data_IF_275178752961
#
_entry.id   IF_275178752961
#
_cell.length_a   1.000
_cell.length_b   1.000
_cell.length_c   1.000
_cell.angle_alpha   90.00
_cell.angle_beta   90.00
_cell.angle_gamma   90.00
#
_symmetry.space_group_name_H-M   'P 1'
#
loop_
_entity.id
_entity.type
_entity.pdbx_description
1 polymer ?
#
# COMPACT_ATOMS: atom_id res chain seq x y z
N UNK A 1 -13.86 -15.19 27.44
CA UNK A 1 -14.61 -14.70 26.71
C UNK A 1 -14.71 -12.88 26.69
N UNK A 2 -15.34 -12.61 25.04
CA UNK A 2 -15.63 -11.05 24.98
C UNK A 2 -16.67 -10.76 26.28
N UNK A 3 -16.73 -10.89 26.31
CA UNK A 3 -18.71 -10.66 27.17
C UNK A 3 -18.73 -12.10 28.56
N UNK A 4 -17.96 -11.06 29.69
CA UNK A 4 -17.29 -12.26 30.63
C UNK A 4 -18.39 -11.82 32.03
N UNK A 5 -18.63 -12.78 32.65
CA UNK A 5 -19.08 -12.21 34.30
C UNK A 5 -18.35 -11.53 35.19
N UNK A 6 -17.13 -11.75 35.10
CA UNK A 6 -16.45 -10.43 35.84
C UNK A 6 -16.29 -9.23 35.48
N UNK A 7 -17.04 -8.17 35.85
CA UNK A 7 -17.27 -7.37 35.52
C UNK A 7 -15.64 -5.74 35.72
N UNK A 8 -14.69 -6.48 36.42
CA UNK A 8 -13.88 -5.52 37.26
C UNK A 8 -12.62 -5.16 36.03
N UNK A 9 -12.59 -5.44 35.30
CA UNK A 9 -11.84 -5.04 34.32
C UNK A 9 -12.01 -4.50 32.65
N UNK A 10 -11.89 -3.20 32.25
CA UNK A 10 -12.36 -2.37 31.19
C UNK A 10 -11.08 -2.73 30.31
N UNK A 11 -11.68 -3.48 29.33
CA UNK A 11 -10.38 -4.02 28.03
C UNK A 11 -11.70 -3.51 27.06
N UNK A 12 -10.89 -3.04 26.42
CA UNK A 12 -11.09 -2.67 24.67
C UNK A 12 -9.95 -4.40 23.87
N UNK A 13 -10.82 -4.31 22.61
CA UNK A 13 -10.57 -5.20 21.64
C UNK A 13 -10.80 -5.11 20.54
N UNK A 14 -9.36 -4.85 19.89
CA UNK A 14 -9.30 -4.32 18.82
C UNK A 14 -9.15 -5.60 17.21
N UNK A 15 -9.98 -6.09 16.56
CA UNK A 15 -9.25 -6.99 15.70
C UNK A 15 -9.30 -6.43 14.02
N UNK A 16 -8.35 -7.36 13.22
CA UNK A 16 -8.53 -6.86 12.16
C UNK A 16 -8.18 -8.32 11.29
N UNK A 17 -9.25 -8.20 10.02
CA UNK A 17 -8.85 -9.13 9.00
C UNK A 17 -9.11 -8.76 7.80
N UNK A 18 -9.02 -9.81 7.00
CA UNK A 18 -8.94 -9.27 5.23
C UNK A 18 -9.91 -10.07 4.94
N UNK A 19 -10.46 -11.53 5.63
CA UNK A 19 -11.43 -11.97 4.94
C UNK A 19 -12.94 -12.22 6.15
N UNK A 20 -13.80 -11.16 6.12
CA UNK A 20 -14.46 -11.07 7.08
C UNK A 20 -15.85 -12.03 6.58
N UNK A 21 -15.95 -12.77 5.59
CA UNK A 21 -16.74 -13.97 5.31
C UNK A 21 -16.14 -15.26 5.85
N UNK A 22 -15.35 -15.64 6.60
CA UNK A 22 -14.42 -16.19 7.11
C UNK A 22 -14.74 -16.40 8.47
N UNK A 23 -15.13 -15.59 9.32
CA UNK A 23 -15.26 -15.55 10.09
C UNK A 23 -16.82 -16.20 10.57
N UNK A 24 -16.77 -16.77 12.05
CA UNK A 24 -17.55 -17.20 12.78
C UNK A 24 -18.82 -15.89 12.76
N UNK A 25 -20.27 -15.71 12.52
CA UNK A 25 -21.02 -14.33 12.28
C UNK A 25 -21.22 -14.42 13.61
N UNK A 26 -21.43 -15.44 14.91
CA UNK A 26 -21.14 -15.17 16.43
C UNK A 26 -20.25 -14.53 17.15
N UNK A 27 -19.07 -14.89 16.38
CA UNK A 27 -17.73 -13.96 16.86
C UNK A 27 -17.92 -12.16 16.76
N UNK A 28 -18.40 -12.53 15.50
CA UNK A 28 -18.40 -10.95 14.65
C UNK A 28 -19.47 -9.99 15.20
N UNK A 29 -20.62 -10.68 15.59
CA UNK A 29 -22.26 -10.06 17.22
C UNK A 29 -21.39 -9.74 18.08
N UNK A 30 -20.01 -10.05 18.67
CA UNK A 30 -19.71 -9.60 19.90
C UNK A 30 -18.78 -8.45 19.61
N UNK A 31 -18.83 -7.53 18.26
CA UNK A 31 -18.12 -6.28 18.11
C UNK A 31 -19.05 -5.31 18.23
N UNK A 32 -18.95 -4.15 18.75
CA UNK A 32 -20.30 -3.33 18.17
C UNK A 32 -19.93 -2.54 17.42
N UNK A 33 -18.21 -2.40 16.65
CA UNK A 33 -18.04 -1.56 16.25
C UNK A 33 -17.30 -2.01 14.66
N UNK A 34 -17.32 -2.04 13.13
CA UNK A 34 -16.53 -2.48 12.62
C UNK A 34 -16.55 -1.50 11.31
N UNK A 35 -15.32 -1.32 11.18
CA UNK A 35 -14.96 -0.27 10.10
C UNK A 35 -14.02 -0.97 9.50
N UNK A 36 -14.10 -0.92 7.91
CA UNK A 36 -14.02 -1.43 6.35
C UNK A 36 -12.88 -0.41 6.00
N UNK A 37 -12.06 -0.87 5.60
CA UNK A 37 -10.79 -0.08 4.98
C UNK A 37 -10.56 -0.62 3.64
N UNK A 38 -10.97 0.82 2.57
CA UNK A 38 -10.74 0.81 1.19
C UNK A 38 -9.35 0.66 0.80
N UNK A 39 -9.22 0.94 -0.87
CA UNK A 39 -8.01 1.64 -1.12
C UNK A 39 -7.77 2.94 -0.62
N UNK A 40 -6.53 3.88 -0.47
CA UNK A 40 -6.71 4.91 -0.47
C UNK A 40 -7.29 5.89 -1.30
N UNK A 41 -7.81 7.09 -1.08
CA UNK A 41 -8.11 7.86 -2.10
C UNK A 41 -6.59 9.05 -2.32
N UNK A 42 -6.81 9.87 -3.45
CA UNK A 42 -6.01 10.41 -3.83
C UNK A 42 -5.44 11.59 -2.46
N UNK A 43 -6.37 12.11 -1.57
CA UNK A 43 -5.70 12.94 -0.41
C UNK A 43 -4.87 11.77 0.45
N UNK A 44 -5.38 10.62 0.70
CA UNK A 44 -4.64 9.79 1.69
C UNK A 44 -3.64 8.76 0.99
N UNK A 45 -3.41 9.12 -0.35
CA UNK A 45 -1.82 8.90 -1.12
C UNK A 45 -1.13 9.79 -1.00
N UNK A 46 -1.31 11.25 -1.20
CA UNK A 46 -0.52 12.40 -1.06
C UNK A 46 0.38 12.50 0.28
N UNK A 47 -1.00 11.81 1.14
CA UNK A 47 -0.48 11.80 2.91
C UNK A 47 0.23 10.92 2.97
N UNK A 48 -0.24 9.34 2.67
CA UNK A 48 0.76 8.08 2.61
C UNK A 48 2.70 8.60 2.12
N UNK A 49 2.62 9.22 0.83
CA UNK A 49 3.51 9.32 0.02
C UNK A 49 4.83 10.54 0.54
N UNK A 50 3.96 11.88 1.37
CA UNK A 50 4.85 12.42 2.13
C UNK A 50 5.55 11.82 3.74
N UNK A 51 5.01 10.81 3.68
CA UNK A 51 5.65 10.19 4.88
C UNK A 51 7.09 9.85 4.87
N UNK A 52 7.16 9.37 3.58
CA UNK A 52 8.66 8.45 3.16
C UNK A 52 9.39 9.69 1.86
N UNK A 53 8.54 10.19 1.11
CA UNK A 53 9.31 11.54 0.09
C UNK A 53 9.02 12.66 0.83
N UNK A 54 9.95 12.93 1.90
CA UNK A 54 9.41 14.69 3.01
C UNK A 54 9.94 15.77 1.91
N UNK A 55 10.90 15.39 1.27
CA UNK A 55 11.35 16.59 0.67
C UNK A 55 11.03 17.11 -1.03
N UNK A 56 9.79 16.32 -1.09
CA UNK A 56 9.33 16.24 -2.52
C UNK A 56 8.32 17.44 -1.76
N UNK A 57 8.36 18.62 -2.58
CA UNK A 57 6.99 19.68 -2.24
C UNK A 57 5.49 18.95 -2.39
N UNK A 58 4.82 19.56 -1.73
CA UNK A 58 2.91 19.74 -2.02
C UNK A 58 2.92 19.23 -3.63
N UNK A 59 3.14 19.74 -4.41
CA UNK A 59 2.97 19.56 -5.65
C UNK A 59 3.28 18.30 -6.46
N UNK A 60 4.49 18.40 -5.90
CA UNK A 60 5.26 16.40 -6.69
C UNK A 60 4.64 15.69 -5.75
N UNK A 61 4.35 15.34 -4.61
CA UNK A 61 3.53 14.93 -4.07
C UNK A 61 1.89 14.33 -4.49
N UNK A 62 1.64 15.57 -5.29
CA UNK A 62 0.37 15.20 -6.13
C UNK A 62 0.19 15.03 -6.91
N UNK A 63 1.50 14.93 -7.48
CA UNK A 63 1.59 14.04 -8.97
C UNK A 63 1.63 12.57 -8.73
N UNK A 64 3.07 12.15 -7.50
CA UNK A 64 2.67 11.20 -6.95
C UNK A 64 1.69 10.37 -6.97
N UNK A 65 0.75 11.06 -5.99
CA UNK A 65 -0.73 10.77 -5.90
C UNK A 65 -1.40 10.21 -6.77
N UNK A 66 -1.59 10.93 -7.97
CA UNK A 66 -1.90 10.61 -9.19
C UNK A 66 -1.58 9.40 -9.81
N UNK A 67 -0.12 9.45 -9.92
CA UNK A 67 0.20 8.01 -10.29
C UNK A 67 0.70 6.70 -9.50
N UNK A 68 0.21 7.24 -8.16
CA UNK A 68 -0.14 5.35 -7.68
C UNK A 68 -1.73 5.46 -7.60
N UNK A 69 -2.75 5.99 -8.19
CA UNK A 69 -3.74 5.25 -8.13
C UNK A 69 -4.81 3.94 -7.95
N UNK A 70 -5.09 2.96 -7.52
CA UNK A 70 -5.64 1.56 -7.04
C UNK A 70 -4.39 1.32 -6.15
N UNK A 71 -3.44 1.72 -5.97
CA UNK A 71 -2.41 1.22 -4.80
C UNK A 71 -2.98 1.21 -3.45
N UNK A 72 -2.76 0.24 -2.84
CA UNK A 72 -2.69 0.08 -1.25
C UNK A 72 -1.71 0.79 -1.02
N UNK A 73 -1.92 1.38 0.67
CA UNK A 73 -0.93 1.75 1.26
C UNK A 73 0.64 1.56 1.48
N UNK A 74 0.58 -0.17 1.42
CA UNK A 74 1.82 -1.04 1.10
C UNK A 74 2.39 -0.59 -0.09
N UNK A 75 1.71 -0.59 -1.01
CA UNK A 75 2.31 -0.75 -2.31
C UNK A 75 2.96 1.00 -2.54
N UNK A 76 2.67 1.87 -1.99
CA UNK A 76 3.07 3.11 -2.43
C UNK A 76 4.14 3.39 -1.06
N UNK A 77 4.26 3.00 -0.11
CA UNK A 77 5.61 2.93 0.86
C UNK A 77 6.79 2.06 -0.06
N UNK A 78 6.04 0.96 -0.89
CA UNK A 78 7.60 0.02 -1.23
C UNK A 78 7.71 0.86 -2.62
N UNK A 79 6.59 1.38 -3.44
CA UNK A 79 7.55 2.62 -4.16
C UNK A 79 8.45 4.05 -3.85
N UNK A 80 8.15 4.02 -2.98
CA UNK A 80 9.53 5.46 -2.32
C UNK A 80 10.11 4.73 -1.67
N UNK A 81 10.21 3.38 -0.94
CA UNK A 81 11.24 2.71 -0.57
C UNK A 81 12.16 2.46 -1.54
N UNK A 82 11.48 1.90 -2.79
CA UNK A 82 12.40 1.11 -3.72
C UNK A 82 13.12 2.79 -4.81
N UNK A 83 12.30 3.42 -5.06
CA UNK A 83 12.93 5.36 -5.21
C UNK A 83 14.36 5.52 -4.30
N UNK A 84 13.87 5.49 -3.16
CA UNK A 84 15.25 5.53 -2.49
C UNK A 84 16.10 4.81 -2.49
N UNK A 85 15.94 3.39 -2.64
CA UNK A 85 17.38 2.67 -2.58
C UNK A 85 17.66 2.17 -4.19
N UNK A 86 16.59 2.65 -4.96
CA UNK A 86 17.49 3.00 -6.68
C UNK A 86 18.58 4.34 -6.93
N UNK A 87 18.14 5.15 -5.92
CA UNK A 87 18.48 6.68 -6.07
C UNK A 87 20.27 6.74 -4.90
N UNK A 88 19.94 5.80 -3.62
CA UNK A 88 21.07 5.25 -3.45
C UNK A 88 22.36 4.88 -3.85
N UNK A 89 21.75 3.76 -4.32
CA UNK A 89 22.74 2.87 -5.38
C UNK A 89 23.22 4.07 -6.73
N UNK A 90 22.36 4.72 -7.15
CA UNK A 90 23.08 5.62 -8.15
C UNK A 90 24.37 6.21 -8.07
N UNK A 91 23.88 6.80 -6.30
CA UNK A 91 24.87 8.03 -5.92
C UNK A 91 26.50 7.01 -5.35
N UNK A 92 26.25 5.67 -4.80
CA UNK A 92 27.31 4.55 -4.91
C UNK A 92 28.56 4.59 -5.96
N UNK A 93 27.31 4.30 -7.06
CA UNK A 93 28.54 4.43 -8.07
C UNK A 93 28.53 5.51 -9.00
N UNK A 94 28.57 6.82 -8.71
CA UNK A 94 29.24 8.26 -8.83
C UNK A 94 28.28 8.62 -9.93
N UNK A 95 26.49 8.26 -10.01
CA UNK A 95 26.28 8.30 -11.61
C UNK A 95 25.83 9.63 -10.81
N UNK A 96 25.68 10.32 -9.98
CA UNK A 96 24.63 11.29 -9.47
C UNK A 96 26.06 12.69 -9.17
N UNK A 97 26.16 13.69 -10.06
CA UNK A 97 26.87 14.78 -9.65
C UNK A 97 26.51 15.18 -7.95
N UNK A 98 27.44 15.29 -6.91
CA UNK A 98 27.47 15.64 -5.70
C UNK A 98 27.52 17.01 -5.43
N UNK A 99 27.29 17.55 -6.56
CA UNK A 99 27.50 19.44 -6.23
C UNK A 99 26.16 20.07 -5.67
N UNK A 100 25.10 19.24 -5.65
CA UNK A 100 23.98 19.74 -4.93
C UNK A 100 23.36 19.45 -3.66
N UNK A 101 23.07 19.85 -2.63
CA UNK A 101 22.66 19.54 -1.22
C UNK A 101 21.36 18.59 -1.48
N UNK A 102 20.73 18.80 -2.57
CA UNK A 102 19.77 17.50 -3.05
C UNK A 102 20.06 17.11 -3.76
N UNK A 103 21.59 16.45 -3.68
CA UNK A 103 21.97 15.57 -4.93
C UNK A 103 21.72 13.90 -4.01
N UNK A 104 21.68 14.45 -2.67
CA UNK A 104 21.37 12.87 -1.69
C UNK A 104 20.29 12.47 -1.89
N UNK A 105 19.48 13.08 -2.29
CA UNK A 105 17.72 12.34 -2.16
C UNK A 105 16.80 12.54 -3.95
N UNK A 106 16.06 11.50 -3.90
CA UNK A 106 15.84 11.07 -5.03
C UNK A 106 14.68 12.02 -5.93
N UNK A 107 14.99 12.65 -6.98
CA UNK A 107 14.33 13.67 -7.63
C UNK A 107 13.05 12.95 -7.75
N UNK A 108 11.42 13.59 -7.73
CA UNK A 108 10.29 12.86 -8.24
C UNK A 108 10.15 11.96 -9.56
N UNK A 109 11.37 12.24 -10.57
CA UNK A 109 10.81 11.29 -11.71
C UNK A 109 11.54 9.81 -11.13
N UNK A 110 12.75 9.66 -10.41
CA UNK A 110 12.85 8.61 -9.37
C UNK A 110 11.48 7.85 -8.99
N UNK A 111 10.56 8.47 -8.00
CA UNK A 111 9.81 7.83 -7.86
C UNK A 111 8.38 7.67 -8.62
N UNK A 112 8.50 8.11 -9.81
CA UNK A 112 7.08 7.86 -10.96
C UNK A 112 7.72 6.77 -11.61
N UNK A 113 8.67 6.78 -12.16
CA UNK A 113 9.35 5.48 -12.37
C UNK A 113 9.42 3.92 -11.74
N UNK A 114 9.49 4.27 -10.12
CA UNK A 114 8.87 2.91 -9.74
C UNK A 114 7.73 2.82 -9.32
N UNK A 115 6.39 4.34 -9.26
CA UNK A 115 5.01 3.85 -9.52
C UNK A 115 5.07 3.12 -11.00
N UNK A 116 5.37 3.46 -11.72
CA UNK A 116 5.01 3.02 -12.96
C UNK A 116 5.34 1.54 -13.43
N UNK A 117 6.73 0.71 -12.69
CA UNK A 117 6.88 -0.55 -12.74
C UNK A 117 6.34 -1.14 -11.64
N UNK A 118 6.12 -0.55 -10.36
CA UNK A 118 4.85 -1.16 -9.94
C UNK A 118 3.37 -1.22 -9.90
N UNK A 119 2.79 -0.67 -10.69
CA UNK A 119 1.62 -0.97 -11.72
C UNK A 119 1.75 -1.68 -12.69
N UNK A 120 2.86 -2.39 -13.46
CA UNK A 120 3.01 -2.83 -14.76
C UNK A 120 3.17 -4.44 -13.81
N UNK A 121 3.96 -4.86 -12.78
CA UNK A 121 3.55 -5.75 -11.75
C UNK A 121 2.33 -5.93 -11.11
N UNK A 122 1.62 -4.96 -10.77
CA UNK A 122 0.14 -5.57 -10.44
C UNK A 122 -1.02 -5.44 -11.34
N UNK A 123 -0.96 -4.77 -12.44
CA UNK A 123 -1.46 -5.33 -13.52
C UNK A 123 -1.17 -6.71 -14.23
N UNK A 124 -0.33 -6.74 -14.22
CA UNK A 124 0.55 -9.02 -14.88
C UNK A 124 -0.09 -9.92 -13.70
N UNK A 125 0.48 -9.10 -12.59
CA UNK A 125 -0.42 -10.23 -11.37
C UNK A 125 -1.36 -10.60 -11.06
N UNK A 126 -2.70 -9.05 -11.55
CA UNK A 126 -3.51 -9.27 -12.03
C UNK A 126 -4.80 -10.09 -13.25
N UNK A 127 -3.79 -10.03 -13.98
CA UNK A 127 -4.43 -10.74 -15.15
C UNK A 127 -3.58 -12.24 -15.08
N UNK A 128 -2.39 -12.46 -14.37
CA UNK A 128 -2.40 -14.04 -14.08
C UNK A 128 -3.28 -14.69 -12.81
N UNK A 129 -4.07 -13.58 -12.05
CA UNK A 129 -5.53 -14.14 -11.25
C UNK A 129 -6.32 -14.47 -12.02
N UNK A 130 -6.41 -13.50 -12.79
CA UNK A 130 -7.95 -14.14 -13.87
C UNK A 130 -8.19 -15.57 -14.43
N UNK A 131 -6.59 -15.53 -15.29
CA UNK A 131 -6.54 -16.70 -16.07
C UNK A 131 -6.63 -17.90 -15.43
N UNK A 132 -5.70 -17.84 -13.96
CA UNK A 132 -6.15 -18.96 -12.79
C UNK A 132 -7.84 -19.24 -12.43
N UNK A 133 -8.49 -18.37 -12.60
CA UNK A 133 -9.57 -18.43 -11.81
C UNK A 133 -10.34 -18.97 -12.82
N UNK A 134 -10.62 -18.37 -14.54
CA UNK A 134 -10.88 -18.62 -15.19
C UNK A 134 -10.62 -20.22 -15.44
N UNK A 135 -9.68 -20.78 -15.21
CA UNK A 135 -9.27 -22.54 -15.77
C UNK A 135 -9.51 -23.12 -14.62
N UNK A 136 -9.83 -22.87 -13.38
CA UNK A 136 -10.82 -23.37 -12.51
C UNK A 136 -11.68 -23.78 -12.10
N UNK A 137 -12.50 -22.50 -12.50
CA UNK A 137 -13.84 -22.72 -13.61
C UNK A 137 -14.45 -23.68 -14.70
N UNK A 138 -13.44 -24.06 -15.47
CA UNK A 138 -13.96 -24.96 -16.77
C UNK A 138 -13.74 -26.67 -16.15
N UNK A 139 -13.04 -26.69 -14.63
CA UNK A 139 -12.96 -27.81 -14.29
C UNK A 139 -13.51 -28.36 -13.60
N UNK A 140 -14.53 -27.36 -13.03
CA UNK A 140 -16.00 -27.87 -11.92
C UNK A 140 -17.10 -28.00 -12.83
N UNK A 141 -17.12 -28.13 -14.14
CA UNK A 141 -18.16 -27.85 -14.85
C UNK A 141 -18.38 -29.43 -15.65
N UNK A 142 -17.16 -30.13 -15.63
CA UNK A 142 -17.12 -31.46 -16.89
C UNK A 142 -17.40 -32.90 -14.91
#
# INVERSE_FOLDING_TARGET
MIDGFEQDKKVVVIAATNRKEDLDPALISRFDTMIAFGLPDHHNRQEIASKYAKHLSKAELDELATVTEDMAGRDIRDVCLQAERSWASKIIRGQVSKDDEQANLPPLQEYIACATHRREALLSAAANRKLRNSSHRRIISE
#
